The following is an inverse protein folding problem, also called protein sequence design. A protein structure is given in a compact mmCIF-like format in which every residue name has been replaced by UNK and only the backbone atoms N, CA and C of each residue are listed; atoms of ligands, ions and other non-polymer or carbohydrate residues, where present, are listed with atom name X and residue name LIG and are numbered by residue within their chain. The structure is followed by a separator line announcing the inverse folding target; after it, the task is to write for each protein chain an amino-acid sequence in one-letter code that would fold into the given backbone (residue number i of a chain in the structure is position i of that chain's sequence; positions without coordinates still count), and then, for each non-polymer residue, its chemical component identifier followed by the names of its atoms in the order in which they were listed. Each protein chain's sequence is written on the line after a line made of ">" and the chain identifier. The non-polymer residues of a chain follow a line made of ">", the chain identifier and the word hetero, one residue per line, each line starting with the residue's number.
data_IF_764116752774
#
_entry.id   IF_764116752774
#
_cell.length_a   1.000
_cell.length_b   1.000
_cell.length_c   1.000
_cell.angle_alpha   90.00
_cell.angle_beta   90.00
_cell.angle_gamma   90.00
#
_symmetry.space_group_name_H-M   'P 1'
#
loop_
_entity.id
_entity.type
_entity.pdbx_description
1 polymer ?
#
# COMPACT_ATOMS: atom_id res chain seq x y z
N UNK A 1 2.11 2.19 45.95
CA UNK A 1 3.01 3.38 45.12
C UNK A 1 2.24 3.47 44.10
N UNK A 2 0.73 4.19 43.92
CA UNK A 2 0.59 4.05 42.33
C UNK A 2 1.33 5.08 41.89
N UNK A 3 2.02 5.26 40.74
CA UNK A 3 2.75 6.30 39.95
C UNK A 3 1.14 6.31 38.31
N UNK A 4 0.51 7.05 38.80
CA UNK A 4 -0.66 8.09 37.81
C UNK A 4 1.01 8.63 36.88
N UNK A 5 0.67 8.12 35.85
CA UNK A 5 1.45 9.47 34.92
C UNK A 5 0.93 10.28 34.35
N UNK A 6 0.69 11.27 34.55
CA UNK A 6 -0.39 12.36 33.97
C UNK A 6 0.28 13.30 33.28
N UNK A 7 0.05 12.72 31.52
CA UNK A 7 0.36 13.04 30.58
C UNK A 7 -1.16 14.24 30.18
N UNK A 8 -0.70 15.01 29.48
CA UNK A 8 -2.10 16.37 29.42
C UNK A 8 -3.01 15.90 28.66
N UNK A 9 -4.20 15.93 29.01
CA UNK A 9 -5.35 16.72 28.49
C UNK A 9 -5.29 16.51 27.35
N UNK A 10 -6.09 15.05 26.21
CA UNK A 10 -7.15 15.09 25.60
C UNK A 10 -7.32 13.98 25.88
N UNK A 11 -8.88 13.56 26.33
CA UNK A 11 -9.43 12.60 27.18
C UNK A 11 -9.86 11.52 25.92
N UNK A 12 -9.75 9.73 26.16
CA UNK A 12 -9.69 9.36 25.53
C UNK A 12 -11.37 9.28 25.15
N UNK A 13 -12.00 9.29 24.29
CA UNK A 13 -13.13 8.63 24.17
C UNK A 13 -13.83 7.74 24.28
N UNK A 14 -15.24 7.49 25.16
CA UNK A 14 -15.54 6.42 25.30
C UNK A 14 -16.06 5.79 24.10
N UNK A 15 -16.74 6.59 23.39
CA UNK A 15 -17.40 6.31 22.30
C UNK A 15 -16.05 5.99 20.86
N UNK A 16 -16.04 5.30 20.13
CA UNK A 16 -14.22 4.63 19.35
C UNK A 16 -15.50 5.31 17.97
N UNK A 17 -16.32 5.35 17.64
CA UNK A 17 -17.10 5.83 16.49
C UNK A 17 -17.69 7.07 16.74
N UNK A 18 -16.70 8.32 16.46
CA UNK A 18 -17.17 9.26 16.42
C UNK A 18 -16.31 10.36 15.84
N UNK A 19 -16.66 11.72 15.52
CA UNK A 19 -15.66 12.38 15.29
C UNK A 19 -14.73 12.50 16.17
N UNK A 20 -15.03 13.16 17.55
CA UNK A 20 -14.38 13.51 18.73
C UNK A 20 -12.89 12.51 18.93
N UNK A 21 -13.91 11.13 18.48
CA UNK A 21 -12.45 9.74 18.94
C UNK A 21 -11.07 10.09 17.90
N UNK A 22 -11.99 10.30 16.09
CA UNK A 22 -10.84 10.97 15.07
C UNK A 22 -9.84 11.96 15.68
N UNK A 23 -10.62 13.15 16.47
CA UNK A 23 -9.98 14.39 16.42
C UNK A 23 -8.80 14.17 17.55
N UNK A 24 -9.31 13.29 18.54
CA UNK A 24 -8.04 12.60 19.44
C UNK A 24 -6.73 11.71 18.93
N UNK A 25 -7.48 11.11 18.12
CA UNK A 25 -6.46 10.15 17.17
C UNK A 25 -5.47 11.17 16.80
N UNK A 26 -6.06 12.19 16.12
CA UNK A 26 -5.24 13.45 15.46
C UNK A 26 -4.13 13.97 16.40
N UNK A 27 -4.90 14.42 17.38
CA UNK A 27 -3.86 14.84 18.39
C UNK A 27 -2.96 14.19 18.79
N UNK A 28 -3.00 12.69 19.38
CA UNK A 28 -1.90 11.92 19.29
C UNK A 28 -0.87 12.02 18.42
N UNK A 29 -1.31 11.52 16.46
CA UNK A 29 0.26 12.40 15.59
C UNK A 29 0.49 12.99 15.65
N UNK A 30 -0.24 14.42 16.36
CA UNK A 30 0.22 15.36 16.12
C UNK A 30 1.33 15.92 17.01
N UNK A 31 1.08 14.88 18.61
CA UNK A 31 2.27 15.11 19.53
C UNK A 31 3.24 14.31 19.20
N UNK A 32 3.32 13.14 18.05
CA UNK A 32 4.18 12.19 18.18
C UNK A 32 4.33 11.71 17.20
N UNK A 33 5.08 13.04 16.00
CA UNK A 33 5.67 13.52 14.87
C UNK A 33 6.90 12.37 14.49
N UNK A 34 7.80 11.83 15.41
CA UNK A 34 8.73 11.73 15.34
C UNK A 34 9.30 9.90 16.24
N UNK A 35 9.23 8.94 15.91
CA UNK A 35 9.05 7.81 16.15
C UNK A 35 9.93 7.29 17.36
N UNK A 36 10.46 7.14 17.76
CA UNK A 36 10.55 6.43 19.15
C UNK A 36 10.10 5.04 19.88
N UNK A 37 11.27 4.43 20.66
CA UNK A 37 11.05 3.05 21.07
C UNK A 37 10.52 3.04 22.53
N UNK A 38 9.93 4.13 22.79
CA UNK A 38 8.98 4.65 23.81
C UNK A 38 7.68 4.83 23.27
N UNK A 39 7.45 5.50 21.99
CA UNK A 39 6.25 5.80 21.37
C UNK A 39 5.62 4.71 20.43
N UNK A 40 6.43 3.95 19.86
CA UNK A 40 6.09 3.11 18.49
C UNK A 40 4.54 2.05 18.77
N UNK A 41 4.46 1.93 20.18
CA UNK A 41 3.30 0.91 20.42
C UNK A 41 2.28 2.05 20.33
N UNK A 42 2.34 3.15 20.89
CA UNK A 42 1.00 3.71 20.72
C UNK A 42 0.80 4.57 19.65
N UNK A 43 1.68 5.00 19.18
CA UNK A 43 1.44 4.87 16.97
C UNK A 43 0.82 4.09 16.31
N UNK A 44 1.04 2.37 16.81
CA UNK A 44 0.77 1.74 15.75
C UNK A 44 -0.63 1.25 16.15
N UNK A 45 -1.24 1.32 17.90
CA UNK A 45 -2.47 1.69 18.04
C UNK A 45 -3.30 2.72 17.34
N UNK A 46 -2.74 4.00 17.42
CA UNK A 46 -3.17 4.96 16.42
C UNK A 46 -3.84 4.93 15.45
N UNK A 47 -3.06 4.40 14.64
CA UNK A 47 -2.64 3.73 13.30
C UNK A 47 -4.06 2.95 13.15
N UNK A 48 -4.24 1.98 13.49
CA UNK A 48 -5.54 0.89 13.76
C UNK A 48 -6.50 1.61 13.96
N UNK A 49 -6.24 2.50 14.94
CA UNK A 49 -7.76 3.12 15.18
C UNK A 49 -8.25 4.13 14.24
N UNK A 50 -7.40 4.58 13.76
CA UNK A 50 -7.80 5.42 12.04
C UNK A 50 -8.24 4.70 11.51
N UNK A 51 -7.70 3.85 10.92
CA UNK A 51 -8.27 2.65 9.85
C UNK A 51 -9.72 2.50 10.22
N UNK A 52 -10.19 1.90 11.52
CA UNK A 52 -11.16 1.31 12.09
C UNK A 52 -12.15 2.12 11.71
N UNK A 53 -12.11 3.68 12.60
CA UNK A 53 -12.82 4.61 12.56
C UNK A 53 -13.31 5.63 11.14
N UNK A 54 -12.55 5.28 10.25
CA UNK A 54 -12.57 5.62 8.69
C UNK A 54 -13.55 4.74 7.79
N UNK A 55 -13.35 3.68 8.01
CA UNK A 55 -14.04 2.45 7.79
C UNK A 55 -15.54 2.47 8.30
N UNK A 56 -15.31 2.53 9.44
CA UNK A 56 -16.93 2.93 9.90
C UNK A 56 -17.98 4.39 9.41
N UNK A 57 -16.91 5.12 9.26
CA UNK A 57 -17.50 7.00 8.82
C UNK A 57 -17.84 6.88 7.00
N UNK A 58 -16.79 6.11 6.35
CA UNK A 58 -17.39 6.11 5.19
C UNK A 58 -18.46 5.34 5.04
N UNK A 59 -19.28 4.62 5.88
CA UNK A 59 -20.51 4.06 5.75
C UNK A 59 -21.39 4.39 6.80
N UNK A 60 -21.48 5.35 7.92
CA UNK A 60 -22.14 5.33 8.85
C UNK A 60 -22.35 7.19 8.95
N UNK A 61 -20.83 8.12 8.82
CA UNK A 61 -20.59 9.60 9.33
C UNK A 61 -19.42 10.23 8.32
N UNK A 62 -19.81 10.55 7.22
CA UNK A 62 -19.29 11.47 6.36
C UNK A 62 -18.63 12.52 6.80
N UNK A 63 -18.88 13.01 8.10
CA UNK A 63 -18.09 14.13 8.74
C UNK A 63 -16.34 13.55 9.49
N UNK A 64 -16.56 12.19 9.65
CA UNK A 64 -15.12 11.98 9.81
C UNK A 64 -14.67 11.88 9.06
N UNK A 65 -14.66 11.22 7.81
CA UNK A 65 -13.62 11.14 6.41
C UNK A 65 -13.34 12.59 6.10
N UNK A 66 -14.72 13.62 5.95
CA UNK A 66 -14.24 15.44 6.03
C UNK A 66 -13.11 16.06 6.75
N UNK A 67 -13.30 15.65 7.99
CA UNK A 67 -11.98 15.80 9.07
C UNK A 67 -10.42 15.43 8.67
N UNK A 68 -10.89 14.18 8.28
CA UNK A 68 -9.35 13.27 8.08
C UNK A 68 -8.63 14.01 7.09
N UNK A 69 -9.86 14.25 5.87
CA UNK A 69 -9.28 15.11 4.65
C UNK A 69 -8.31 16.56 5.01
N UNK A 70 -9.33 16.95 5.59
CA UNK A 70 -8.86 18.57 6.02
C UNK A 70 -7.75 18.82 7.29
N UNK A 71 -7.39 18.14 7.52
CA UNK A 71 -6.28 17.50 7.98
C UNK A 71 -5.20 16.97 7.79
N UNK A 72 -5.58 16.99 6.40
CA UNK A 72 -4.03 15.99 5.63
C UNK A 72 -4.26 14.69 6.32
N UNK A 73 -4.36 14.22 6.86
CA UNK A 73 -4.42 12.84 7.82
C UNK A 73 -3.42 11.71 7.92
N UNK A 74 -3.56 11.44 6.30
CA UNK A 74 -2.49 10.45 5.45
C UNK A 74 -0.92 11.00 5.46
N UNK A 75 -0.80 12.03 5.49
CA UNK A 75 0.38 12.88 4.88
C UNK A 75 1.33 12.72 6.34
N UNK A 76 0.32 11.89 7.83
CA UNK A 76 1.12 11.71 8.72
C UNK A 76 1.70 10.43 8.45
N UNK A 77 1.04 9.40 7.94
CA UNK A 77 1.41 8.18 7.45
C UNK A 77 2.85 8.02 6.89
N UNK A 78 2.65 8.90 6.00
CA UNK A 78 3.97 9.07 4.40
C UNK A 78 5.01 9.80 5.71
N UNK A 79 4.49 10.61 6.50
CA UNK A 79 5.75 11.18 7.49
C UNK A 79 6.36 9.93 8.30
N UNK A 80 5.61 9.39 8.55
CA UNK A 80 5.68 8.21 9.64
C UNK A 80 6.87 6.78 8.99
N UNK A 81 6.56 6.44 7.58
CA UNK A 81 7.13 5.61 7.00
C UNK A 81 8.86 5.99 6.65
N UNK A 82 8.59 7.32 6.40
CA UNK A 82 9.97 8.44 5.80
C UNK A 82 11.03 8.27 7.03
N UNK A 83 10.68 7.15 8.30
CA UNK A 83 11.61 7.78 9.28
C UNK A 83 12.40 6.30 9.92
N UNK A 84 13.33 6.23 10.00
CA UNK A 84 13.93 4.85 9.99
C UNK A 84 13.52 4.14 11.42
N UNK A 85 12.43 3.52 11.61
CA UNK A 85 11.83 3.50 12.78
C UNK A 85 11.70 2.46 13.00
N UNK A 86 12.20 1.04 11.96
CA UNK A 86 12.28 -0.18 11.93
C UNK A 86 11.20 -0.77 11.62
N UNK A 87 10.48 -2.20 11.03
CA UNK A 87 9.92 -3.00 10.34
C UNK A 87 8.34 -2.58 11.00
N UNK A 88 8.22 -2.86 12.29
CA UNK A 88 7.16 -3.11 13.46
C UNK A 88 6.18 -2.19 12.84
N UNK A 89 6.99 -0.51 12.85
CA UNK A 89 6.05 0.32 12.75
C UNK A 89 5.57 0.20 10.86
N UNK A 90 6.67 0.12 10.25
CA UNK A 90 6.13 0.06 8.77
C UNK A 90 5.14 -0.95 8.18
N UNK A 91 5.29 -2.03 8.89
CA UNK A 91 4.34 -3.20 8.66
C UNK A 91 2.83 -2.49 9.13
N UNK A 92 2.40 -2.53 10.43
CA UNK A 92 1.12 -1.71 10.78
C UNK A 92 0.79 -1.09 9.70
N UNK A 93 1.66 0.32 9.14
CA UNK A 93 0.78 1.12 8.92
C UNK A 93 0.64 1.02 7.02
N UNK A 94 1.74 -0.92 6.67
CA UNK A 94 0.73 -0.99 5.13
C UNK A 94 -0.63 -1.89 5.46
N UNK A 95 -0.40 -2.81 6.52
CA UNK A 95 -1.72 -3.21 6.95
C UNK A 95 -3.03 -2.31 7.25
N UNK A 96 -2.61 -1.43 7.83
CA UNK A 96 -3.46 -0.16 7.90
C UNK A 96 -4.12 0.04 6.86
N UNK A 97 -2.92 0.57 5.93
CA UNK A 97 -3.84 0.85 4.43
C UNK A 97 -4.51 0.21 3.69
N UNK A 98 -3.58 -1.53 3.65
CA UNK A 98 -4.36 -2.41 3.39
C UNK A 98 -6.09 -2.82 3.82
N UNK A 99 -5.97 -2.51 5.02
CA UNK A 99 -7.38 -3.01 5.59
C UNK A 99 -8.54 -1.81 5.08
N UNK A 100 -7.59 -0.34 5.28
CA UNK A 100 -8.60 0.80 4.57
C UNK A 100 -9.00 1.08 3.48
N UNK A 101 -8.53 0.38 2.34
CA UNK A 101 -8.30 0.33 1.16
C UNK A 101 -9.85 -0.97 0.49
N UNK A 102 -9.27 -2.04 1.47
CA UNK A 102 -10.07 -3.45 0.88
C UNK A 102 -11.51 -3.18 1.32
N UNK A 103 -11.94 -1.86 2.91
CA UNK A 103 -13.20 -2.12 3.13
C UNK A 103 -14.08 -0.90 2.76
N UNK A 104 -13.10 0.18 1.92
CA UNK A 104 -13.73 1.91 1.47
C UNK A 104 -14.64 0.94 0.55
N UNK A 105 -16.17 1.88 0.52
CA UNK A 105 -17.28 1.18 -0.56
C UNK A 105 -17.96 2.58 -1.24
N UNK A 106 -17.34 3.79 -0.33
CA UNK A 106 -18.18 4.86 -1.28
C UNK A 106 -17.00 5.70 -2.42
N UNK A 107 -17.73 5.72 -3.38
CA UNK A 107 -16.54 6.11 -4.54
C UNK A 107 -16.24 7.94 -4.01
N UNK A 108 -16.85 8.70 -3.21
CA UNK A 108 -16.27 9.95 -3.40
C UNK A 108 -15.02 9.88 -2.50
N UNK A 109 -15.03 8.92 -1.28
CA UNK A 109 -14.36 8.65 -0.10
C UNK A 109 -13.01 7.98 -1.01
N UNK A 110 -12.84 6.76 -1.78
CA UNK A 110 -11.78 6.72 -2.61
C UNK A 110 -11.07 7.43 -3.20
N UNK A 111 -12.10 8.74 -4.14
CA UNK A 111 -11.42 9.36 -4.83
C UNK A 111 -10.52 10.10 -4.02
N UNK A 112 -11.17 10.62 -2.97
CA UNK A 112 -10.33 11.78 -2.25
C UNK A 112 -9.12 10.99 -1.72
N UNK A 113 -8.87 9.62 -1.24
CA UNK A 113 -8.05 9.20 -0.65
C UNK A 113 -6.77 8.71 -1.49
N UNK A 114 -7.36 8.68 -3.57
CA UNK A 114 -6.36 8.55 -4.22
C UNK A 114 -5.62 10.27 -5.16
N UNK A 115 -6.69 10.74 -4.69
CA UNK A 115 -6.50 12.38 -5.31
C UNK A 115 -5.50 13.27 -5.13
N UNK A 116 -4.48 12.89 -3.72
CA UNK A 116 -3.56 14.11 -3.36
C UNK A 116 -2.12 13.23 -3.60
N UNK A 117 -2.61 12.27 -4.41
CA UNK A 117 -0.74 11.59 -4.98
C UNK A 117 -0.20 10.72 -3.71
N UNK A 118 -0.26 10.44 -2.67
CA UNK A 118 -0.22 9.98 -1.38
C UNK A 118 0.17 8.49 -1.73
N UNK A 119 -0.83 7.93 -2.22
CA UNK A 119 -0.86 6.71 -2.23
C UNK A 119 0.54 6.18 -3.64
N UNK A 120 0.62 7.10 -4.35
CA UNK A 120 2.05 6.91 -5.44
C UNK A 120 2.92 6.88 -4.24
N UNK A 121 3.11 8.11 -3.78
CA UNK A 121 4.17 8.12 -2.96
C UNK A 121 4.82 7.18 -1.83
N UNK A 122 3.65 6.21 -1.34
CA UNK A 122 3.50 4.71 -1.07
C UNK A 122 4.22 4.14 -1.84
N UNK A 123 3.38 3.97 -2.74
CA UNK A 123 4.23 2.63 -3.90
C UNK A 123 5.09 2.89 -3.98
N UNK A 124 5.74 4.14 -4.35
CA UNK A 124 7.31 3.99 -4.88
C UNK A 124 8.29 4.30 -3.77
N UNK A 125 7.58 3.91 -2.04
CA UNK A 125 8.37 4.31 -1.24
C UNK A 125 9.54 3.27 -1.49
N UNK A 126 10.74 3.09 -0.78
CA UNK A 126 12.51 1.96 -0.60
C UNK A 126 11.86 1.24 0.69
N UNK A 127 11.27 1.09 0.55
CA UNK A 127 11.10 -0.69 1.61
C UNK A 127 11.99 -1.07 1.77
N UNK A 128 12.43 -1.40 2.82
CA UNK A 128 13.65 -2.48 2.98
C UNK A 128 12.95 -3.86 2.78
N UNK A 129 13.12 -4.44 1.48
CA UNK A 129 12.86 -5.96 1.66
C UNK A 129 13.53 -7.18 1.93
N UNK A 130 14.47 -6.84 2.52
CA UNK A 130 15.64 -7.75 2.95
C UNK A 130 14.22 -8.33 4.40
N UNK A 131 13.67 -7.58 4.82
CA UNK A 131 12.54 -7.95 6.05
C UNK A 131 11.35 -8.52 5.03
N UNK A 132 11.42 -9.94 5.06
CA UNK A 132 10.11 -10.70 4.22
C UNK A 132 8.77 -10.15 4.51
N UNK A 133 8.41 -10.17 5.90
CA UNK A 133 7.00 -9.52 6.56
C UNK A 133 6.92 -8.28 5.38
N UNK A 134 7.77 -7.31 5.80
CA UNK A 134 7.76 -5.96 4.63
C UNK A 134 7.07 -6.03 3.22
N UNK A 135 7.53 -6.73 3.12
CA UNK A 135 8.03 -6.71 1.75
C UNK A 135 6.39 -8.16 1.31
N UNK A 136 5.96 -8.59 2.27
CA UNK A 136 4.72 -9.59 1.83
C UNK A 136 3.39 -8.34 2.36
N UNK A 137 3.48 -7.54 2.63
CA UNK A 137 2.60 -6.24 2.96
C UNK A 137 2.16 -5.53 2.07
N UNK A 138 3.58 -5.24 1.54
CA UNK A 138 3.51 -3.97 0.73
C UNK A 138 3.17 -5.15 -0.67
N UNK A 139 3.44 -6.43 -0.85
CA UNK A 139 2.80 -6.64 -2.21
C UNK A 139 1.32 -7.08 -2.07
N UNK A 140 0.65 -7.36 -0.52
CA UNK A 140 -0.83 -7.37 -0.61
C UNK A 140 -1.41 -5.83 -0.62
N UNK A 141 -0.95 -4.60 -0.57
CA UNK A 141 -1.10 -3.61 -0.55
C UNK A 141 -1.22 -3.13 -1.95
N UNK A 142 0.36 -3.63 -2.86
CA UNK A 142 -0.33 -3.49 -4.36
C UNK A 142 -1.31 -3.89 -4.78
N UNK A 143 -1.38 -5.33 -4.67
CA UNK A 143 -2.57 -6.35 -4.86
C UNK A 143 -4.24 -5.60 -4.37
N UNK A 144 -4.36 -5.08 -3.79
CA UNK A 144 -5.05 -4.41 -3.00
C UNK A 144 -5.64 -3.09 -3.68
N UNK A 145 -4.96 -2.31 -3.75
CA UNK A 145 -4.91 -1.07 -4.83
C UNK A 145 -5.46 -1.61 -6.52
N UNK A 146 -5.10 -2.54 -7.28
CA UNK A 146 -5.16 -3.29 -8.07
C UNK A 146 -6.52 -3.28 -8.61
N UNK A 147 -7.52 -3.62 -7.26
CA UNK A 147 -8.82 -4.25 -7.35
C UNK A 147 -9.60 -2.74 -7.39
N UNK A 148 -9.05 -2.00 -6.78
CA UNK A 148 -9.89 -0.35 -7.10
C UNK A 148 -9.57 0.39 -8.16
N UNK A 149 -8.65 -0.79 -9.09
CA UNK A 149 -8.49 0.11 -11.13
C UNK A 149 -10.35 -0.45 -11.86
N UNK A 150 -10.30 0.97 -12.37
CA UNK A 150 -11.50 0.85 -13.42
C UNK A 150 -10.95 2.16 -14.16
N UNK A 151 -12.06 1.91 -15.10
CA UNK A 151 -12.12 3.75 -16.20
C UNK A 151 -12.29 4.87 -15.53
N UNK A 152 -11.99 4.45 -14.73
CA UNK A 152 -12.73 5.98 -13.72
C UNK A 152 -11.52 6.16 -12.41
N UNK A 153 -10.44 5.30 -12.30
CA UNK A 153 -9.75 5.58 -11.30
C UNK A 153 -8.29 5.11 -11.78
N UNK A 154 -7.78 4.83 -12.71
CA UNK A 154 -6.70 4.77 -13.64
C UNK A 154 -6.16 5.99 -13.44
N UNK A 155 -6.39 7.43 -13.77
CA UNK A 155 -6.00 8.69 -14.06
C UNK A 155 -5.02 8.72 -12.99
N UNK A 156 -5.71 8.03 -11.12
CA UNK A 156 -4.73 7.92 -10.11
C UNK A 156 -3.46 7.66 -10.56
N UNK A 157 -3.10 6.62 -11.02
CA UNK A 157 -2.59 5.55 -11.24
C UNK A 157 -1.30 5.84 -12.25
N UNK A 158 -2.06 6.10 -13.56
CA UNK A 158 -1.44 6.46 -14.60
C UNK A 158 -1.37 8.04 -14.78
N UNK A 159 -0.45 8.60 -15.37
CA UNK A 159 -0.19 9.77 -15.90
C UNK A 159 0.46 9.38 -17.26
N UNK A 160 -0.19 9.91 -18.13
CA UNK A 160 0.04 10.06 -19.52
C UNK A 160 0.62 11.38 -19.83
N UNK A 161 1.12 11.76 -19.36
CA UNK A 161 1.94 13.32 -20.12
C UNK A 161 3.43 12.98 -18.84
N UNK A 162 3.49 12.11 -18.19
CA UNK A 162 5.01 11.78 -17.38
C UNK A 162 5.14 10.22 -18.01
N UNK A 163 4.29 9.63 -18.71
CA UNK A 163 3.93 8.10 -18.68
C UNK A 163 4.92 7.37 -17.75
N UNK A 164 4.53 7.64 -16.33
CA UNK A 164 4.10 7.22 -15.01
C UNK A 164 3.05 6.27 -14.43
N UNK A 165 3.46 5.57 -14.29
CA UNK A 165 2.57 4.09 -13.60
C UNK A 165 2.86 3.60 -12.58
N UNK A 166 2.97 4.11 -11.08
CA UNK A 166 4.07 3.68 -9.72
C UNK A 166 3.34 2.18 -9.70
N UNK A 167 2.01 2.17 -9.86
CA UNK A 167 1.19 0.81 -8.88
C UNK A 167 2.15 -0.50 -9.71
N UNK A 168 1.84 -0.27 -11.34
CA UNK A 168 2.22 -1.25 -12.45
C UNK A 168 3.70 -1.58 -12.21
N UNK A 169 4.69 -0.48 -12.31
CA UNK A 169 6.26 -0.56 -12.43
C UNK A 169 6.95 -0.92 -11.67
N UNK A 170 6.30 -0.65 -10.13
CA UNK A 170 7.00 -1.43 -8.67
C UNK A 170 6.50 -2.45 -8.94
N UNK A 171 5.11 -2.66 -9.01
CA UNK A 171 4.80 -4.73 -9.11
C UNK A 171 5.10 -5.33 -9.84
N UNK A 172 5.60 -4.76 -11.43
CA UNK A 172 6.72 -5.87 -12.39
C UNK A 172 7.98 -6.81 -11.78
N UNK A 173 8.79 -5.53 -10.91
CA UNK A 173 9.85 -5.90 -10.27
C UNK A 173 9.41 -7.07 -9.54
N UNK A 174 8.82 -7.92 -9.47
CA UNK A 174 8.39 -9.17 -8.38
C UNK A 174 7.76 -9.89 -9.07
N UNK A 175 8.01 -10.08 -10.72
CA UNK A 175 7.19 -10.86 -11.09
C UNK A 175 7.88 -12.60 -11.71
N UNK A 176 9.08 -12.58 -10.96
CA UNK A 176 9.96 -13.91 -11.29
C UNK A 176 10.41 -13.69 -9.36
N UNK A 177 10.12 -13.43 -8.69
CA UNK A 177 10.14 -13.64 -6.99
C UNK A 177 10.02 -16.06 -6.55
N UNK A 178 10.70 -15.77 -5.95
CA UNK A 178 10.85 -16.64 -5.46
C UNK A 178 9.95 -17.40 -5.30
N UNK A 179 9.49 -16.80 -4.24
CA UNK A 179 7.76 -17.06 -3.38
C UNK A 179 6.56 -16.85 -4.31
N UNK A 180 5.75 -18.17 -4.21
CA UNK A 180 4.83 -18.58 -5.64
C UNK A 180 3.34 -17.72 -4.91
N UNK A 181 3.31 -17.22 -3.52
CA UNK A 181 2.29 -16.00 -3.35
C UNK A 181 2.74 -14.53 -3.62
N UNK A 182 4.03 -14.24 -3.84
CA UNK A 182 4.34 -13.24 -4.38
C UNK A 182 4.23 -12.81 -6.21
N UNK A 183 4.17 -14.19 -6.29
CA UNK A 183 4.10 -14.08 -8.08
C UNK A 183 2.41 -14.02 -8.32
N UNK A 184 2.04 -15.33 -7.37
CA UNK A 184 0.48 -15.20 -7.84
C UNK A 184 -0.20 -13.48 -7.53
N UNK A 185 0.05 -13.13 -6.61
CA UNK A 185 -0.09 -11.37 -6.80
C UNK A 185 0.82 -10.39 -7.66
N UNK A 186 1.16 -10.34 -7.98
CA UNK A 186 1.55 -9.31 -9.55
C UNK A 186 1.25 -10.08 -10.30
N UNK A 187 0.92 -11.62 -10.55
CA UNK A 187 -0.02 -11.68 -11.87
C UNK A 187 -1.29 -11.14 -11.53
N UNK A 188 -2.10 -11.56 -10.38
CA UNK A 188 -3.34 -11.06 -10.49
C UNK A 188 -3.47 -9.45 -10.89
N UNK A 189 -2.67 -8.82 -9.45
CA UNK A 189 -2.27 -7.41 -10.23
C UNK A 189 -2.40 -6.78 -11.53
N UNK A 190 -1.52 -7.41 -12.56
CA UNK A 190 -1.11 -7.21 -14.20
C UNK A 190 -2.38 -7.81 -14.61
N UNK A 191 -3.51 -8.78 -14.38
CA UNK A 191 -4.54 -8.99 -14.84
C UNK A 191 -5.09 -8.23 -14.76
N UNK A 192 -5.79 -7.66 -13.19
CA UNK A 192 -6.43 -6.48 -12.90
C UNK A 192 -6.07 -4.84 -13.88
N UNK A 193 -4.56 -4.84 -14.03
CA UNK A 193 -4.25 -3.37 -15.02
C UNK A 193 -5.06 -3.87 -16.39
N UNK A 194 -4.42 -5.12 -16.98
CA UNK A 194 -5.21 -5.22 -18.27
C UNK A 194 -6.68 -5.16 -18.51
N UNK A 195 -7.35 -5.75 -17.55
CA UNK A 195 -9.08 -5.76 -17.39
C UNK A 195 -9.21 -4.05 -17.72
N UNK A 196 -8.34 -3.41 -17.25
CA UNK A 196 -8.76 -1.59 -17.50
C UNK A 196 -8.72 -1.42 -19.17
N UNK A 197 -9.68 -1.01 -19.43
CA UNK A 197 -9.58 -0.89 -21.24
C UNK A 197 -9.17 1.08 -21.43
N UNK A 198 -8.11 0.97 -20.81
CA UNK A 198 -7.38 2.29 -21.28
C UNK A 198 -5.97 2.06 -22.06
N UNK A 199 -6.69 2.96 -23.29
CA UNK A 199 -5.43 2.68 -24.43
C UNK A 199 -4.53 3.31 -24.06
N UNK A 200 -4.13 4.62 -24.00
CA UNK A 200 -2.80 5.26 -23.06
C UNK A 200 -2.11 4.69 -21.89
N UNK A 201 -2.81 4.14 -20.98
CA UNK A 201 -1.94 3.08 -20.29
C UNK A 201 -1.75 1.61 -21.15
N UNK A 202 -2.71 0.83 -21.62
CA UNK A 202 -1.67 -0.35 -22.35
C UNK A 202 -0.80 -0.06 -23.42
N UNK A 203 -0.99 1.21 -23.86
CA UNK A 203 0.24 2.05 -24.57
C UNK A 203 1.66 1.70 -24.12
N UNK A 204 1.69 2.39 -22.93
CA UNK A 204 2.88 2.46 -21.98
C UNK A 204 2.99 1.46 -21.96
N UNK A 205 2.49 0.14 -20.93
CA UNK A 205 2.37 -0.91 -20.69
C UNK A 205 3.45 -1.21 -21.79
N UNK A 206 2.87 -1.49 -22.98
CA UNK A 206 3.63 -2.37 -24.15
C UNK A 206 5.09 -1.44 -24.58
N UNK A 207 5.00 -0.22 -24.54
CA UNK A 207 6.28 0.58 -24.83
C UNK A 207 7.34 0.45 -24.09
N UNK A 208 7.03 0.51 -22.83
CA UNK A 208 7.96 1.14 -21.58
C UNK A 208 8.55 -0.41 -20.52
N UNK A 209 7.55 -0.89 -20.69
CA UNK A 209 7.22 -2.93 -19.39
C UNK A 209 7.18 -4.15 -20.25
N UNK A 210 6.88 -3.73 -21.50
CA UNK A 210 6.77 -5.36 -22.23
C UNK A 210 8.39 -5.79 -22.41
N UNK A 211 9.10 -4.90 -22.85
CA UNK A 211 10.50 -5.19 -23.49
C UNK A 211 11.35 -5.67 -22.79
N UNK A 212 11.32 -5.50 -21.02
CA UNK A 212 12.30 -5.56 -20.12
C UNK A 212 11.45 -7.13 -19.99
N UNK A 213 10.19 -6.82 -19.64
CA UNK A 213 9.78 -8.27 -19.09
C UNK A 213 9.64 -9.30 -19.82
N UNK A 214 8.94 -8.93 -21.05
CA UNK A 214 9.00 -10.31 -22.18
C UNK A 214 11.05 -10.95 -22.43
N UNK A 215 11.72 -9.68 -22.44
CA UNK A 215 13.21 -10.46 -22.51
C UNK A 215 13.54 -11.22 -21.36
N UNK A 216 13.33 -10.84 -19.78
CA UNK A 216 13.42 -11.88 -18.64
C UNK A 216 12.91 -12.90 -18.71
N UNK A 217 11.58 -13.05 -19.29
CA UNK A 217 10.81 -14.24 -19.48
C UNK A 217 11.49 -15.10 -20.31
N UNK A 218 11.45 -14.68 -21.80
CA UNK A 218 12.25 -15.67 -22.74
C UNK A 218 13.14 -16.27 -22.51
N UNK A 219 14.29 -15.43 -21.44
CA UNK A 219 15.52 -15.80 -20.87
C UNK A 219 15.23 -16.77 -19.89
N UNK A 220 14.34 -16.20 -19.06
CA UNK A 220 14.32 -17.46 -18.18
C UNK A 220 13.68 -18.94 -18.44
N UNK A 221 12.37 -19.08 -19.79
CA UNK A 221 11.90 -19.96 -20.38
C UNK A 221 13.45 -21.15 -21.51
N UNK A 222 14.03 -19.94 -21.63
CA UNK A 222 15.15 -20.62 -22.12
C UNK A 222 16.54 -21.30 -21.38
N UNK A 223 16.72 -20.60 -20.09
CA UNK A 223 17.14 -21.33 -18.75
C UNK A 223 16.58 -22.91 -18.63
N UNK A 224 15.55 -22.98 -18.42
CA UNK A 224 14.83 -24.11 -18.07
C UNK A 224 14.50 -24.99 -19.31
N UNK A 225 14.26 -24.48 -20.82
CA UNK A 225 14.88 -25.49 -21.99
C UNK A 225 15.91 -25.81 -21.40
N UNK A 226 17.56 -25.22 -21.42
CA UNK A 226 18.97 -25.61 -20.87
C UNK A 226 18.83 -27.07 -20.11
N UNK A 227 18.35 -26.54 -18.96
CA UNK A 227 17.96 -27.41 -17.88
C UNK A 227 17.75 -28.77 -18.20
N UNK A 228 16.67 -29.25 -18.07
CA UNK A 228 15.87 -30.01 -19.30
C UNK A 228 16.62 -30.93 -20.04
N UNK A 229 17.01 -30.17 -21.23
CA UNK A 229 18.41 -30.43 -22.06
C UNK A 229 19.60 -30.95 -21.24
N UNK A 230 20.05 -31.13 -20.73
CA UNK A 230 21.38 -31.27 -19.43
C UNK A 230 20.90 -32.66 -18.79
N UNK A 231 19.91 -32.46 -18.85
CA UNK A 231 19.10 -33.66 -17.47
C UNK A 231 19.05 -34.90 -18.09
N UNK A 232 18.35 -34.45 -19.43
CA UNK A 232 18.08 -35.72 -20.63
C UNK A 232 19.10 -36.36 -21.24
N UNK A 233 20.12 -35.38 -21.30
CA UNK A 233 21.39 -36.06 -21.49
C UNK A 233 22.21 -37.14 -21.13
N UNK A 234 22.01 -36.32 -19.19
CA UNK A 234 22.63 -37.35 -18.01
C UNK A 234 21.64 -38.34 -17.48
N UNK A 235 20.92 -38.30 -18.06
CA UNK A 235 19.64 -39.66 -18.36
C UNK A 235 20.65 -40.96 -19.19
N UNK A 236 21.18 -40.62 -20.14
CA UNK A 236 21.56 -41.47 -21.42
C UNK A 236 22.78 -42.07 -21.38
N UNK A 237 23.55 -41.44 -20.56
CA UNK A 237 25.16 -41.90 -19.68
C UNK A 237 24.90 -43.09 -18.27
#
# INVERSE_FOLDING_TARGET
>A
MLRKNWFGGVFKPKNLHSLEHLRYLYSVLSKNQVVSESNRGLLVETLRSIAEILIWGDQNDSSVFDFFLEKQMLSFFLRIMKQKCGSYVCVQLLQTLNILFENIRNETSLYYLLSNNHVNFIIEHKFDFSDEEVMAYYISFLKTLSFKLNSHTIHFFYNEHTNDFPLYTEAIKFFNHPESMVRIAVRTLTLNVYRVNDQSMLQFIRDKTAVPYFSNLVWFIGNHILELDACVRDDIE
#
